data_IF_261567515518
#
_entry.id   IF_261567515518
#
_cell.length_a   1.000
_cell.length_b   1.000
_cell.length_c   1.000
_cell.angle_alpha   90.00
_cell.angle_beta   90.00
_cell.angle_gamma   90.00
#
_symmetry.space_group_name_H-M   'P 1'
#
loop_
_entity.id
_entity.type
_entity.pdbx_description
1 polymer ?
#
# COMPACT_ATOMS: atom_id res chain seq x y z
N UNK A 1 17.35 20.00 4.75
CA UNK A 1 16.93 18.67 5.60
C UNK A 1 16.07 19.97 7.11
N UNK A 2 14.95 19.47 7.35
CA UNK A 2 13.88 19.68 8.39
C UNK A 2 14.78 19.07 9.51
N UNK A 3 14.56 19.40 10.49
CA UNK A 3 14.71 18.76 12.08
C UNK A 3 13.26 18.44 12.39
N UNK A 4 13.01 17.79 13.12
CA UNK A 4 11.39 17.82 13.77
C UNK A 4 12.09 17.10 15.18
N UNK A 5 11.94 17.22 16.36
CA UNK A 5 12.18 16.33 17.57
C UNK A 5 10.56 15.31 17.66
N UNK A 6 11.07 14.10 18.25
CA UNK A 6 9.78 12.53 18.80
C UNK A 6 9.30 13.49 19.59
N UNK A 7 7.86 12.87 19.61
CA UNK A 7 7.23 13.66 21.39
C UNK A 7 6.72 12.09 22.11
N UNK A 8 6.49 11.85 23.08
CA UNK A 8 5.91 10.65 23.37
C UNK A 8 3.99 11.05 23.78
N UNK A 9 3.24 10.02 23.18
CA UNK A 9 1.64 10.09 22.76
C UNK A 9 1.36 8.89 24.01
N UNK A 10 1.29 8.79 24.78
CA UNK A 10 0.90 7.66 25.81
C UNK A 10 1.70 6.65 25.85
N UNK A 11 1.28 5.50 25.13
CA UNK A 11 2.72 4.47 24.67
C UNK A 11 3.54 4.60 23.79
N UNK A 12 3.46 5.76 23.19
CA UNK A 12 3.74 5.89 21.66
C UNK A 12 4.63 6.88 21.47
N UNK A 13 6.09 6.79 20.45
CA UNK A 13 6.57 7.80 19.81
C UNK A 13 6.38 8.14 18.79
N UNK A 14 5.67 9.55 18.57
CA UNK A 14 5.11 10.24 17.55
C UNK A 14 6.57 11.05 17.01
N UNK A 15 6.86 11.15 15.19
CA UNK A 15 7.31 12.20 14.84
C UNK A 15 6.21 13.27 13.69
N UNK A 16 6.20 14.91 13.92
CA UNK A 16 5.31 15.77 13.47
C UNK A 16 5.90 15.59 12.11
N UNK A 17 5.21 15.13 10.91
CA UNK A 17 5.27 15.53 9.29
C UNK A 17 5.10 17.11 9.43
N UNK A 18 5.76 18.05 8.55
CA UNK A 18 5.32 19.13 7.95
C UNK A 18 4.38 19.34 7.19
N UNK A 19 3.36 20.01 7.14
CA UNK A 19 2.39 20.32 6.10
C UNK A 19 3.03 19.92 4.56
N UNK A 20 4.21 20.70 4.38
CA UNK A 20 4.93 21.36 3.17
C UNK A 20 5.13 19.72 2.51
N UNK A 21 5.38 18.33 3.27
CA UNK A 21 4.79 17.24 2.40
C UNK A 21 4.00 16.54 2.07
N UNK A 22 2.66 17.24 2.80
CA UNK A 22 1.58 16.83 1.69
C UNK A 22 0.94 15.77 2.45
N UNK A 23 1.15 15.10 3.23
CA UNK A 23 0.70 13.91 4.08
C UNK A 23 -0.38 14.18 4.41
N UNK A 24 -1.47 13.41 4.17
CA UNK A 24 -3.10 14.10 4.68
C UNK A 24 -3.12 12.98 6.15
N UNK A 25 -4.10 13.92 7.05
CA UNK A 25 -3.87 12.59 8.57
C UNK A 25 -5.09 11.65 8.15
N UNK A 26 -4.93 10.30 8.99
CA UNK A 26 -5.47 9.17 8.85
C UNK A 26 -4.86 8.31 7.57
N UNK A 27 -3.88 8.77 7.19
CA UNK A 27 -3.60 7.76 5.53
C UNK A 27 -2.35 6.69 6.51
N UNK A 28 -2.36 5.42 6.30
CA UNK A 28 -1.90 4.20 6.84
C UNK A 28 -0.53 4.20 6.13
N UNK A 29 0.85 3.90 6.36
CA UNK A 29 2.00 3.39 6.03
C UNK A 29 2.65 2.26 6.28
N UNK A 30 3.58 1.32 5.76
CA UNK A 30 4.42 0.29 6.28
C UNK A 30 5.68 1.02 6.37
N UNK A 31 6.50 0.77 7.66
CA UNK A 31 7.42 1.16 8.33
C UNK A 31 8.69 0.10 8.55
N UNK A 32 9.52 0.29 8.20
CA UNK A 32 10.71 -0.27 8.18
C UNK A 32 11.87 0.63 8.44
N UNK A 33 12.61 -0.16 9.39
CA UNK A 33 14.06 0.54 9.76
C UNK A 33 15.17 -0.10 8.88
N UNK A 34 16.15 0.86 8.60
CA UNK A 34 17.50 0.33 7.63
C UNK A 34 18.69 -0.10 8.73
N UNK A 35 19.49 -0.21 8.59
CA UNK A 35 20.67 -0.89 9.56
C UNK A 35 21.26 0.41 9.98
N UNK A 36 21.47 1.36 9.10
CA UNK A 36 21.89 3.01 9.01
C UNK A 36 21.00 3.91 10.25
N UNK A 37 20.04 2.88 10.67
CA UNK A 37 18.98 3.86 11.47
C UNK A 37 17.83 4.76 10.74
N UNK A 38 18.05 4.67 9.30
CA UNK A 38 16.74 5.64 8.44
C UNK A 38 15.52 4.50 8.41
N UNK A 39 14.35 5.24 9.01
CA UNK A 39 13.12 4.83 9.04
C UNK A 39 12.25 5.29 7.96
N UNK A 40 12.02 4.90 6.85
CA UNK A 40 11.27 4.55 5.62
C UNK A 40 9.69 4.48 6.16
N UNK A 41 8.91 5.54 5.35
CA UNK A 41 7.95 5.44 5.62
C UNK A 41 6.93 5.12 4.35
N UNK A 42 6.61 4.05 3.78
CA UNK A 42 5.73 3.54 2.44
C UNK A 42 4.83 3.81 2.55
N UNK A 43 3.64 4.53 1.82
CA UNK A 43 2.12 4.93 1.86
C UNK A 43 1.83 3.54 1.43
N UNK A 44 0.79 2.88 2.40
CA UNK A 44 -0.25 1.89 1.67
C UNK A 44 -1.42 2.09 0.86
N UNK A 45 -1.15 1.55 -0.67
CA UNK A 45 -1.83 2.19 -1.15
C UNK A 45 -3.56 0.96 -1.25
N UNK A 46 -4.45 1.50 -0.84
CA UNK A 46 -5.71 0.94 -0.41
C UNK A 46 -6.44 0.41 -2.03
N UNK A 47 -6.17 0.74 -3.11
CA UNK A 47 -6.62 -0.07 -4.03
C UNK A 47 -5.26 0.64 -5.53
N UNK A 48 -5.42 -0.36 -6.11
CA UNK A 48 -3.87 0.08 -7.50
C UNK A 48 -4.81 0.28 -8.59
N UNK A 49 -6.22 0.30 -8.67
CA UNK A 49 -7.34 -0.26 -9.85
C UNK A 49 -8.23 0.90 -9.40
N UNK A 50 -7.82 2.04 -8.33
CA UNK A 50 -9.32 2.88 -8.61
C UNK A 50 -9.34 4.03 -9.42
N UNK A 51 -8.21 4.25 -10.16
CA UNK A 51 -7.74 5.00 -11.24
C UNK A 51 -7.94 4.20 -12.35
N UNK A 52 -8.23 3.10 -12.35
CA UNK A 52 -8.11 2.06 -13.32
C UNK A 52 -9.36 2.42 -14.48
N UNK A 53 -9.31 2.86 -15.41
CA UNK A 53 -10.34 2.44 -16.79
C UNK A 53 -11.00 1.05 -16.74
N UNK A 54 -12.32 0.86 -16.86
CA UNK A 54 -12.42 -0.41 -17.33
C UNK A 54 -11.58 -1.54 -19.02
N UNK A 55 -11.11 -2.47 -18.69
CA UNK A 55 -10.04 -2.45 -19.41
C UNK A 55 -9.18 -2.49 -19.67
N UNK A 56 -8.66 -1.34 -19.20
CA UNK A 56 -7.43 -0.45 -19.04
C UNK A 56 -5.98 -1.47 -18.69
N UNK A 57 -5.81 -2.44 -17.94
CA UNK A 57 -5.15 -3.68 -17.82
C UNK A 57 -5.39 -5.17 -18.70
N UNK A 58 -6.87 -5.25 -19.22
CA UNK A 58 -6.98 -6.13 -19.79
C UNK A 58 -5.77 -6.27 -21.39
N UNK A 59 -5.23 -7.26 -21.63
CA UNK A 59 -4.26 -7.32 -22.58
C UNK A 59 -4.97 -8.58 -23.68
N UNK A 60 -4.47 -9.13 -24.75
CA UNK A 60 -5.02 -9.97 -25.61
C UNK A 60 -4.72 -11.54 -24.94
N UNK A 61 -3.74 -11.14 -24.22
CA UNK A 61 -3.60 -12.84 -23.50
C UNK A 61 -4.37 -13.31 -22.56
N UNK A 62 -5.18 -12.04 -21.62
CA UNK A 62 -6.24 -12.14 -20.66
C UNK A 62 -7.54 -12.38 -21.33
N UNK A 63 -8.03 -12.16 -22.52
CA UNK A 63 -9.02 -12.17 -23.27
C UNK A 63 -8.96 -14.22 -22.96
N UNK A 64 -7.82 -15.18 -22.89
CA UNK A 64 -7.80 -16.44 -23.19
C UNK A 64 -8.60 -16.75 -22.17
N UNK A 65 -8.11 -16.28 -20.90
CA UNK A 65 -8.54 -16.22 -19.57
C UNK A 65 -10.03 -15.84 -19.45
N UNK A 66 -11.04 -15.14 -19.94
CA UNK A 66 -12.08 -14.69 -19.84
C UNK A 66 -13.19 -15.74 -19.59
N UNK A 67 -12.98 -16.47 -20.36
CA UNK A 67 -14.12 -17.62 -20.27
C UNK A 67 -13.59 -18.64 -19.52
N UNK A 68 -12.02 -18.74 -18.66
CA UNK A 68 -12.17 -20.16 -17.96
C UNK A 68 -12.84 -20.41 -16.85
N UNK A 69 -13.67 -21.13 -16.54
CA UNK A 69 -14.30 -21.14 -15.51
C UNK A 69 -13.84 -23.02 -15.15
N UNK A 70 -13.15 -22.66 -13.92
CA UNK A 70 -13.07 -23.81 -12.98
C UNK A 70 -14.18 -24.49 -12.47
N UNK A 71 -14.61 -25.52 -12.95
CA UNK A 71 -15.81 -26.81 -12.32
C UNK A 71 -14.91 -27.16 -10.96
N UNK A 72 -15.41 -26.87 -10.36
CA UNK A 72 -14.95 -27.41 -9.06
C UNK A 72 -15.26 -29.02 -8.94
N UNK A 73 -14.69 -30.03 -9.64
CA UNK A 73 -14.69 -31.24 -9.69
C UNK A 73 -14.29 -31.98 -8.11
N UNK A 74 -14.99 -32.36 -7.11
CA UNK A 74 -14.63 -33.19 -6.29
C UNK A 74 -14.15 -34.46 -6.28
N UNK A 75 -12.45 -34.04 -5.99
CA UNK A 75 -11.79 -35.34 -6.35
C UNK A 75 -12.65 -36.31 -5.33
N UNK A 76 -13.49 -37.31 -5.23
CA UNK A 76 -13.44 -38.55 -5.14
C UNK A 76 -12.63 -39.85 -5.07
N UNK A 77 -11.38 -39.74 -3.79
CA UNK A 77 -10.67 -40.71 -3.44
C UNK A 77 -10.86 -42.30 -3.52
#
# INVERSE_FOLDING_TARGET
MDTVKTRKQGNAVMVTLASKYGVPAGKVYYISKEEDGTISLIPKIEDYFVSAKKNEFIDEEDELATNFSVESGSFDE
#
